data_IF_155705901537
#
_entry.id   IF_155705901537
#
_cell.length_a   1.000
_cell.length_b   1.000
_cell.length_c   1.000
_cell.angle_alpha   90.00
_cell.angle_beta   90.00
_cell.angle_gamma   90.00
#
_symmetry.space_group_name_H-M   'P 1'
#
loop_
_entity.id
_entity.type
_entity.pdbx_description
1 polymer ?
#
# COMPACT_ATOMS: atom_id res chain seq x y z
N UNK A 1 -37.03 41.99 2.69
CA UNK A 1 -37.37 41.99 1.02
C UNK A 1 -37.11 41.05 0.66
N UNK A 2 -37.54 40.12 0.09
CA UNK A 2 -37.63 40.27 -1.52
C UNK A 2 -36.84 40.06 -2.40
N UNK A 3 -36.13 39.24 -3.28
CA UNK A 3 -35.96 39.13 -4.24
C UNK A 3 -35.54 37.55 -4.92
N UNK A 4 -36.65 37.09 -5.19
CA UNK A 4 -36.51 35.64 -6.00
C UNK A 4 -35.77 35.75 -7.45
N UNK A 5 -34.87 35.16 -8.25
CA UNK A 5 -34.49 35.29 -9.21
C UNK A 5 -34.58 33.97 -9.86
N UNK A 6 -35.76 33.63 -10.86
CA UNK A 6 -35.95 32.43 -11.25
C UNK A 6 -35.32 32.69 -12.45
N UNK A 7 -34.69 32.30 -13.42
CA UNK A 7 -34.98 32.12 -14.73
C UNK A 7 -34.09 30.91 -15.23
N UNK A 8 -34.62 30.27 -15.78
CA UNK A 8 -34.86 29.18 -17.13
C UNK A 8 -34.28 29.76 -18.40
N UNK A 9 -33.30 29.24 -18.76
CA UNK A 9 -33.40 28.74 -20.83
C UNK A 9 -32.61 27.72 -20.71
N UNK A 10 -32.96 26.84 -22.05
CA UNK A 10 -32.75 25.69 -22.69
C UNK A 10 -31.43 25.67 -23.50
N UNK A 11 -31.10 24.31 -23.07
CA UNK A 11 -30.63 23.02 -24.46
C UNK A 11 -30.39 24.29 -25.89
N UNK A 12 -29.10 23.18 -26.16
CA UNK A 12 -28.93 23.11 -27.82
C UNK A 12 -27.68 21.60 -27.31
N UNK A 13 -28.91 19.98 -28.06
CA UNK A 13 -27.81 19.01 -28.00
C UNK A 13 -26.89 19.10 -29.55
N UNK A 14 -25.64 18.43 -29.79
CA UNK A 14 -25.15 19.25 -31.05
C UNK A 14 -24.92 17.21 -30.92
N UNK A 15 -26.22 16.37 -31.70
CA UNK A 15 -25.64 15.32 -32.42
C UNK A 15 -24.87 15.19 -33.72
N UNK A 16 -23.63 14.63 -33.85
CA UNK A 16 -22.83 14.76 -34.74
C UNK A 16 -23.20 13.00 -35.49
N UNK A 17 -23.64 12.94 -36.40
CA UNK A 17 -23.97 11.58 -37.39
C UNK A 17 -22.60 10.94 -37.88
N UNK A 18 -22.26 10.15 -37.58
CA UNK A 18 -21.12 8.92 -38.51
C UNK A 18 -22.11 8.21 -38.82
N UNK A 19 -22.67 8.57 -40.52
CA UNK A 19 -22.99 7.79 -41.63
C UNK A 19 -21.64 6.67 -41.82
N UNK A 20 -21.96 5.41 -41.72
CA UNK A 20 -21.01 4.24 -42.27
C UNK A 20 -22.08 3.86 -43.39
N UNK A 21 -20.97 4.54 -44.49
CA UNK A 21 -21.25 3.85 -46.02
C UNK A 21 -20.77 2.36 -45.87
N UNK A 22 -21.73 1.33 -46.65
CA UNK A 22 -21.37 0.13 -46.45
C UNK A 22 -20.90 0.09 -48.33
N UNK A 23 -19.84 -0.26 -48.95
CA UNK A 23 -19.53 -0.82 -50.01
C UNK A 23 -19.28 -2.46 -49.49
N UNK A 24 -20.13 -3.04 -50.60
CA UNK A 24 -19.87 -4.82 -50.77
C UNK A 24 -18.97 -4.54 -51.80
N UNK A 25 -17.39 -5.56 -51.51
CA UNK A 25 -16.98 -6.47 -52.28
C UNK A 25 -15.66 -6.85 -52.30
N UNK A 26 -14.89 -7.98 -52.24
CA UNK A 26 -14.01 -8.17 -52.58
C UNK A 26 -12.86 -9.18 -51.42
N UNK A 27 -12.97 -10.48 -51.29
CA UNK A 27 -12.37 -10.82 -50.45
C UNK A 27 -10.67 -10.77 -50.87
N UNK A 28 -10.06 -10.21 -49.73
CA UNK A 28 -8.31 -10.01 -49.99
C UNK A 28 -7.76 -10.90 -48.69
N UNK A 29 -6.73 -11.67 -49.29
CA UNK A 29 -6.51 -12.56 -48.32
C UNK A 29 -5.86 -12.00 -46.78
N UNK A 30 -6.19 -13.17 -45.93
CA UNK A 30 -6.18 -12.45 -44.72
C UNK A 30 -4.58 -12.13 -44.10
N UNK A 31 -4.35 -11.09 -43.40
CA UNK A 31 -2.83 -10.90 -43.71
C UNK A 31 -2.19 -11.58 -41.97
N UNK A 32 -1.27 -12.37 -42.49
CA UNK A 32 -0.98 -13.60 -40.98
C UNK A 32 -0.38 -12.09 -39.95
N UNK A 33 -1.27 -11.87 -38.86
CA UNK A 33 -1.03 -11.02 -37.87
C UNK A 33 0.15 -11.55 -36.70
N UNK A 34 1.14 -10.75 -36.97
CA UNK A 34 2.46 -11.16 -36.07
C UNK A 34 2.03 -10.86 -34.69
N UNK A 35 2.34 -12.03 -33.92
CA UNK A 35 1.76 -12.22 -32.60
C UNK A 35 2.61 -10.91 -31.82
N UNK A 36 1.14 -10.03 -31.06
CA UNK A 36 2.10 -9.36 -29.98
C UNK A 36 2.81 -9.63 -29.33
N UNK A 37 4.21 -9.16 -29.12
CA UNK A 37 5.19 -9.57 -28.08
C UNK A 37 4.42 -9.36 -26.64
N UNK A 38 4.09 -10.78 -25.62
CA UNK A 38 3.42 -11.06 -24.77
C UNK A 38 4.42 -9.56 -23.75
N UNK A 39 3.69 -8.65 -23.15
CA UNK A 39 4.19 -7.98 -22.66
C UNK A 39 4.69 -8.75 -21.38
N UNK A 40 6.22 -8.80 -21.14
CA UNK A 40 7.13 -9.52 -20.18
C UNK A 40 6.33 -8.94 -19.05
N UNK A 41 6.51 -9.91 -17.87
CA UNK A 41 6.27 -9.75 -16.32
C UNK A 41 7.16 -8.58 -15.81
N UNK A 42 6.72 -7.56 -15.46
CA UNK A 42 7.51 -6.67 -14.94
C UNK A 42 9.05 -6.74 -14.19
N UNK A 43 9.83 -6.25 -14.45
CA UNK A 43 11.39 -6.61 -13.86
C UNK A 43 10.84 -6.88 -12.07
N UNK A 44 11.39 -7.58 -11.21
CA UNK A 44 10.93 -7.67 -10.21
C UNK A 44 12.51 -7.63 -9.44
N UNK A 45 12.36 -6.03 -8.50
CA UNK A 45 13.85 -5.91 -8.15
C UNK A 45 13.91 -6.49 -6.33
N UNK A 46 12.95 -6.76 -5.98
CA UNK A 46 13.13 -7.58 -4.74
C UNK A 46 13.10 -9.03 -4.52
N UNK A 47 14.00 -9.66 -3.62
CA UNK A 47 14.27 -10.58 -3.10
C UNK A 47 12.93 -11.46 -3.29
N UNK A 48 12.44 -13.00 -3.81
CA UNK A 48 11.57 -13.29 -3.26
C UNK A 48 11.12 -13.48 -1.72
N UNK A 49 10.02 -14.14 -1.16
CA UNK A 49 9.69 -14.13 0.17
C UNK A 49 9.81 -15.64 0.33
N UNK A 50 10.37 -16.25 1.31
CA UNK A 50 10.83 -17.69 1.45
C UNK A 50 10.22 -18.51 2.26
N UNK A 51 8.91 -17.60 3.15
CA UNK A 51 8.25 -18.25 4.06
C UNK A 51 6.75 -17.24 4.07
N UNK A 52 6.16 -17.37 3.05
CA UNK A 52 4.95 -16.61 2.84
C UNK A 52 4.09 -16.55 4.07
N UNK A 53 3.45 -15.58 4.39
CA UNK A 53 1.95 -15.23 5.14
C UNK A 53 1.23 -14.72 4.65
N UNK A 54 -0.20 -14.84 5.30
CA UNK A 54 -1.55 -14.65 4.07
C UNK A 54 -1.97 -13.68 5.40
N UNK A 55 -1.87 -12.16 4.81
CA UNK A 55 -2.81 -11.58 5.56
C UNK A 55 -4.17 -11.33 4.64
N UNK A 56 -4.59 -11.94 4.03
CA UNK A 56 -6.41 -12.00 3.41
C UNK A 56 -7.20 -12.78 4.43
N UNK A 57 -8.16 -11.57 4.47
CA UNK A 57 -9.26 -11.65 5.27
C UNK A 57 -8.91 -11.69 6.95
N UNK A 58 -7.09 -10.50 7.33
CA UNK A 58 -7.28 -10.30 8.33
C UNK A 58 -7.43 -8.61 8.79
N UNK A 59 -8.18 -8.57 10.21
CA UNK A 59 -8.42 -7.22 10.15
C UNK A 59 -7.10 -6.50 10.56
N UNK A 60 -6.87 -5.31 9.85
CA UNK A 60 -5.60 -4.82 10.60
C UNK A 60 -5.21 -4.47 12.07
N UNK A 61 -6.34 -4.18 12.83
CA UNK A 61 -6.33 -3.85 14.22
C UNK A 61 -6.64 -5.09 14.72
N UNK A 62 -6.55 -6.28 14.30
CA UNK A 62 -6.64 -7.93 14.95
C UNK A 62 -5.81 -8.50 14.96
N UNK A 63 -4.35 -8.12 13.99
CA UNK A 63 -3.50 -8.99 13.89
C UNK A 63 -2.51 -8.54 15.03
N UNK A 64 -2.41 -7.25 15.76
CA UNK A 64 -1.89 -7.81 17.04
C UNK A 64 -2.50 -8.05 18.38
N UNK A 65 -2.40 -8.86 19.38
CA UNK A 65 -2.70 -8.63 20.28
C UNK A 65 -2.68 -7.33 21.38
N UNK A 66 -3.68 -6.88 22.06
CA UNK A 66 -3.44 -5.82 23.12
C UNK A 66 -2.26 -5.86 23.64
N UNK A 67 -1.89 -7.19 24.31
CA UNK A 67 -0.45 -7.06 25.23
C UNK A 67 0.68 -6.66 24.70
N UNK A 68 0.73 -7.23 23.28
CA UNK A 68 1.83 -6.61 22.03
C UNK A 68 1.94 -5.59 21.93
N UNK A 69 0.53 -5.08 21.54
CA UNK A 69 0.40 -2.97 21.28
C UNK A 69 0.74 -2.80 22.69
N UNK A 70 0.44 -2.96 23.89
CA UNK A 70 1.10 -2.66 25.26
C UNK A 70 2.88 -2.41 24.92
N UNK A 71 3.25 -3.40 24.63
CA UNK A 71 4.42 -3.89 24.89
C UNK A 71 5.57 -3.18 23.99
N UNK A 72 4.73 -2.56 23.09
CA UNK A 72 5.51 -1.77 22.19
C UNK A 72 5.13 -0.07 22.95
N UNK A 73 4.56 -0.27 24.12
CA UNK A 73 4.09 1.46 24.06
C UNK A 73 2.84 2.13 23.74
N UNK A 74 1.87 1.05 22.86
CA UNK A 74 0.83 1.92 22.50
C UNK A 74 -0.28 1.80 23.13
N UNK A 75 -1.32 2.44 23.08
CA UNK A 75 -2.86 1.75 23.96
C UNK A 75 -3.41 0.98 22.57
N UNK A 76 -4.18 0.05 23.26
CA UNK A 76 -4.64 -0.69 22.72
C UNK A 76 -6.33 -0.40 22.57
N UNK A 77 -6.42 0.32 23.01
CA UNK A 77 -8.37 1.21 23.11
C UNK A 77 -8.96 2.53 22.64
N UNK A 78 -7.16 2.71 21.59
CA UNK A 78 -7.06 3.80 20.40
C UNK A 78 -6.99 3.64 19.04
N UNK A 79 -7.13 1.99 18.93
CA UNK A 79 -7.38 1.55 17.51
C UNK A 79 -7.89 1.95 16.68
N UNK A 80 -7.43 2.51 15.60
CA UNK A 80 -8.56 3.17 14.67
C UNK A 80 -8.34 2.22 13.18
N UNK A 81 -9.50 1.90 12.73
CA UNK A 81 -9.35 0.96 11.57
C UNK A 81 -9.77 1.72 10.57
N UNK A 82 -8.98 1.97 9.35
CA UNK A 82 -9.39 2.72 8.17
C UNK A 82 -9.38 1.27 6.69
N UNK A 83 -10.27 1.20 6.62
CA UNK A 83 -10.17 0.79 4.98
C UNK A 83 -10.68 1.51 4.04
N UNK A 84 -9.98 1.42 2.96
CA UNK A 84 -10.22 1.99 1.78
C UNK A 84 -9.55 1.20 0.50
N UNK A 85 -9.94 1.22 -0.98
CA UNK A 85 -10.48 -0.12 -1.45
C UNK A 85 -9.74 -1.35 -2.33
N UNK A 86 -8.39 -0.22 -1.54
CA UNK A 86 -6.92 -2.00 -1.96
C UNK A 86 -6.50 -1.99 -0.25
N UNK A 87 -6.73 -1.06 0.49
CA UNK A 87 -5.42 -1.03 1.77
C UNK A 87 -6.32 -1.08 2.73
N UNK A 88 -5.95 -1.83 3.96
CA UNK A 88 -6.51 -1.40 5.36
C UNK A 88 -5.66 -1.24 6.18
N UNK A 89 -6.01 -0.42 6.84
CA UNK A 89 -5.27 0.25 8.10
C UNK A 89 -5.67 0.44 9.36
N UNK A 90 -4.59 0.34 10.14
CA UNK A 90 -4.84 0.32 11.57
C UNK A 90 -3.44 1.59 12.25
N UNK A 91 -4.39 2.20 13.16
CA UNK A 91 -3.57 3.46 14.03
C UNK A 91 -3.92 3.17 15.26
N UNK A 92 -2.70 3.50 16.16
CA UNK A 92 -2.99 3.22 17.39
C UNK A 92 -1.92 4.81 18.32
N UNK A 93 -2.59 5.61 19.34
CA UNK A 93 -1.98 6.43 19.73
C UNK A 93 -1.11 6.24 20.57
N UNK A 94 0.28 6.69 20.91
CA UNK A 94 0.85 6.62 22.16
C UNK A 94 0.71 6.78 23.64
N UNK A 95 1.48 5.59 24.85
CA UNK A 95 0.83 6.03 25.97
C UNK A 95 1.64 7.11 26.61
N UNK A 96 2.41 7.79 26.48
CA UNK A 96 3.76 8.88 27.00
C UNK A 96 3.24 10.03 26.21
N UNK A 97 2.93 10.34 24.73
CA UNK A 97 2.51 11.39 24.16
C UNK A 97 2.02 10.99 22.89
N UNK A 98 0.63 11.31 22.65
CA UNK A 98 -0.29 11.53 21.55
C UNK A 98 0.10 12.19 19.94
N UNK A 99 1.29 12.65 20.03
CA UNK A 99 2.22 13.20 19.18
C UNK A 99 2.82 12.10 18.56
N UNK A 100 2.90 11.34 18.97
CA UNK A 100 3.89 9.76 18.57
C UNK A 100 3.03 8.91 17.77
N UNK A 101 2.06 8.69 17.17
CA UNK A 101 1.78 7.44 16.84
C UNK A 101 2.09 6.86 16.15
N UNK A 102 1.47 5.54 15.70
CA UNK A 102 2.01 4.45 15.10
C UNK A 102 1.20 3.64 14.39
N UNK A 103 1.38 3.44 13.03
CA UNK A 103 0.63 3.16 12.26
C UNK A 103 0.90 1.71 11.27
N UNK A 104 0.07 0.68 11.28
CA UNK A 104 0.31 -0.39 10.43
C UNK A 104 -0.86 0.06 8.88
N UNK A 105 -0.16 -0.34 7.93
CA UNK A 105 -1.05 -1.29 6.64
C UNK A 105 -0.92 -1.71 6.24
N UNK A 106 -1.98 -2.73 5.62
CA UNK A 106 -1.97 -3.95 5.17
C UNK A 106 -2.45 -4.16 3.47
N UNK A 107 -1.54 -4.49 2.43
CA UNK A 107 -1.82 -4.42 1.23
C UNK A 107 -1.80 -6.08 1.01
N UNK A 108 -2.88 -6.62 1.16
CA UNK A 108 -3.22 -8.73 1.00
C UNK A 108 -3.43 -8.99 -0.62
N UNK A 109 -3.53 -7.96 -1.60
CA UNK A 109 -4.51 -8.22 -2.87
C UNK A 109 -3.35 -7.47 -3.55
N UNK A 110 -2.87 -7.25 -4.08
CA UNK A 110 -1.30 -6.54 -5.19
C UNK A 110 -1.00 -7.38 -6.59
N UNK A 111 -1.26 -6.97 -7.79
CA UNK A 111 -0.69 -7.93 -9.24
C UNK A 111 0.55 -7.09 -9.09
N UNK A 112 1.65 -6.20 -8.31
CA UNK A 112 2.73 -5.58 -7.93
C UNK A 112 3.09 -7.13 -7.01
N UNK A 113 4.64 -6.85 -7.22
CA UNK A 113 5.31 -7.64 -5.82
C UNK A 113 5.26 -6.37 -5.09
N UNK A 114 5.27 -7.06 -3.88
CA UNK A 114 5.13 -6.24 -2.74
C UNK A 114 5.88 -4.85 -2.12
N UNK A 115 7.10 -5.27 -2.73
CA UNK A 115 8.23 -4.16 -2.85
C UNK A 115 8.69 -3.62 -3.90
N UNK A 116 8.15 -4.21 -5.17
CA UNK A 116 8.79 -3.54 -6.20
C UNK A 116 7.81 -1.99 -6.30
N UNK A 117 6.99 -1.72 -6.24
CA UNK A 117 6.41 -0.25 -5.69
C UNK A 117 7.73 0.74 -4.94
N UNK A 118 7.70 0.09 -3.99
CA UNK A 118 8.84 1.20 -3.34
C UNK A 118 10.40 1.08 -3.88
N UNK A 119 10.54 0.26 -4.72
CA UNK A 119 11.90 0.32 -5.44
C UNK A 119 11.31 0.91 -6.36
N UNK A 120 10.98 1.15 -7.05
CA UNK A 120 10.52 1.85 -7.92
C UNK A 120 10.27 3.59 -7.87
N UNK A 121 10.59 3.79 -7.00
CA UNK A 121 10.19 5.09 -6.15
C UNK A 121 11.42 5.28 -5.49
N UNK A 122 12.57 4.24 -5.29
CA UNK A 122 13.31 4.58 -4.70
C UNK A 122 14.46 6.23 -4.56
N UNK A 123 14.43 7.14 -5.58
CA UNK A 123 15.04 7.71 -5.93
C UNK A 123 13.97 9.10 -5.05
N UNK A 124 12.84 8.51 -4.44
CA UNK A 124 11.93 9.75 -4.16
C UNK A 124 12.44 10.29 -2.64
N UNK A 125 12.65 9.13 -1.91
CA UNK A 125 12.83 9.17 -0.73
C UNK A 125 14.23 9.65 -0.07
N UNK A 126 14.34 10.19 0.84
CA UNK A 126 15.24 10.83 1.58
C UNK A 126 16.21 9.79 2.07
N UNK A 127 15.57 8.86 2.43
CA UNK A 127 16.56 7.55 2.86
C UNK A 127 15.80 6.35 2.15
N UNK A 128 16.86 5.61 1.64
CA UNK A 128 16.37 4.10 0.89
C UNK A 128 17.25 2.84 1.76
N UNK A 129 17.16 2.02 2.24
CA UNK A 129 17.84 1.12 2.57
C UNK A 129 16.94 -0.28 2.95
N UNK A 130 17.70 -1.13 2.06
CA UNK A 130 17.04 -2.77 2.41
C UNK A 130 17.58 -3.37 3.37
N UNK A 131 16.67 -4.21 3.93
CA UNK A 131 16.95 -4.79 5.25
C UNK A 131 16.54 -5.95 5.31
N UNK A 132 15.95 -6.78 6.06
CA UNK A 132 15.11 -7.95 6.76
C UNK A 132 14.02 -7.78 8.24
N UNK A 133 13.14 -8.24 8.35
CA UNK A 133 12.46 -8.43 9.42
C UNK A 133 12.00 -9.49 9.68
N UNK A 134 12.36 -10.70 10.41
CA UNK A 134 12.12 -11.77 10.62
C UNK A 134 12.32 -13.05 9.18
N UNK A 135 12.95 -12.50 9.32
CA UNK A 135 13.92 -13.21 7.71
C UNK A 135 12.96 -12.86 6.28
N UNK A 136 12.20 -11.88 6.48
CA UNK A 136 11.08 -11.34 5.36
C UNK A 136 12.10 -9.79 4.46
N UNK A 137 12.32 -9.84 3.20
CA UNK A 137 12.67 -8.78 2.92
C UNK A 137 12.11 -8.00 3.32
N UNK A 138 12.85 -6.25 3.53
CA UNK A 138 12.18 -5.43 3.61
C UNK A 138 13.22 -4.01 3.72
N UNK A 139 12.50 -3.03 3.67
CA UNK A 139 12.71 -1.83 2.74
C UNK A 139 12.62 -0.32 4.09
N UNK A 140 13.75 -0.07 4.84
CA UNK A 140 13.03 1.32 5.25
C UNK A 140 13.25 2.58 4.17
N UNK A 141 12.03 2.90 4.26
CA UNK A 141 12.04 4.31 2.61
C UNK A 141 11.21 5.60 4.01
N UNK A 142 12.34 6.63 3.78
CA UNK A 142 11.82 7.65 4.96
C UNK A 142 11.83 8.86 3.94
N UNK A 143 10.93 9.54 3.42
CA UNK A 143 10.25 10.99 3.20
C UNK A 143 11.24 11.72 3.48
N UNK A 144 11.33 11.97 4.98
CA UNK A 144 12.33 13.24 5.71
C UNK A 144 13.36 12.52 6.41
N UNK A 145 14.53 12.92 6.61
CA UNK A 145 15.45 12.42 7.41
C UNK A 145 15.12 12.81 9.12
N UNK A 146 15.22 11.82 10.08
CA UNK A 146 15.05 11.67 11.06
C UNK A 146 13.59 12.40 11.53
N UNK A 147 12.57 12.54 11.19
CA UNK A 147 11.10 12.16 11.61
C UNK A 147 10.80 11.00 12.36
N UNK A 148 11.59 9.87 11.76
CA UNK A 148 10.67 8.56 12.23
C UNK A 148 11.17 7.27 11.60
N UNK A 149 10.50 6.41 11.35
CA UNK A 149 10.93 5.35 10.40
C UNK A 149 9.39 4.72 9.58
N UNK A 150 9.57 4.54 8.36
CA UNK A 150 8.78 3.89 7.30
C UNK A 150 9.22 2.92 6.99
N UNK A 151 8.30 1.64 7.37
CA UNK A 151 9.17 0.40 7.20
C UNK A 151 8.37 -0.69 6.55
N UNK A 152 8.55 -0.79 5.23
CA UNK A 152 8.06 -1.87 3.84
C UNK A 152 8.72 -3.23 4.32
N UNK A 153 7.73 -4.43 4.25
CA UNK A 153 7.81 -5.79 4.49
C UNK A 153 6.79 -6.45 3.99
N UNK A 154 7.89 -7.38 2.83
CA UNK A 154 7.38 -8.36 1.94
C UNK A 154 6.87 -9.37 2.77
N UNK A 155 5.58 -9.54 3.76
CA UNK A 155 4.79 -10.55 4.05
C UNK A 155 4.78 -12.08 3.17
N UNK A 156 4.34 -11.76 1.69
CA UNK A 156 4.51 -12.61 0.79
C UNK A 156 4.85 -11.83 -0.71
N UNK A 157 5.24 -12.67 -1.69
CA UNK A 157 5.67 -11.81 -2.92
C UNK A 157 4.77 -10.89 -3.91
N UNK A 158 2.87 -10.75 -3.67
CA UNK A 158 2.41 -10.01 -3.74
C UNK A 158 1.25 -9.07 -2.61
N UNK A 159 1.65 -9.70 -1.49
CA UNK A 159 1.61 -9.21 -0.07
C UNK A 159 2.30 -8.15 0.76
N UNK A 160 1.73 -7.08 0.94
CA UNK A 160 3.07 -6.33 2.03
C UNK A 160 2.10 -5.89 3.26
N UNK A 161 3.07 -5.29 4.01
CA UNK A 161 2.90 -4.30 5.66
C UNK A 161 3.55 -3.45 5.07
N UNK A 162 3.20 -2.47 5.53
CA UNK A 162 4.12 -0.68 6.17
C UNK A 162 3.48 -0.39 7.43
N UNK A 163 4.91 -0.10 8.15
CA UNK A 163 4.39 0.17 9.39
C UNK A 163 5.34 1.72 9.59
N UNK A 164 3.90 2.69 9.54
CA UNK A 164 4.68 4.23 10.08
C UNK A 164 4.75 4.57 11.78
N UNK A 165 6.20 4.90 12.18
CA UNK A 165 6.18 5.46 13.01
C UNK A 165 6.73 6.90 13.74
N UNK A 166 6.04 7.70 13.87
CA UNK A 166 6.53 9.23 14.22
C UNK A 166 6.96 9.36 15.50
N UNK A 167 8.59 9.93 14.71
CA UNK A 167 9.27 10.16 16.47
C UNK A 167 8.98 11.26 16.87
N UNK A 168 7.99 12.37 16.50
CA UNK A 168 7.52 13.86 16.39
C UNK A 168 9.22 15.08 16.90
N UNK A 169 9.92 14.48 15.80
CA UNK A 169 11.52 14.96 16.34
C UNK A 169 11.99 14.78 17.63
N UNK A 170 11.44 13.82 18.17
CA UNK A 170 12.48 13.20 19.40
C UNK A 170 14.26 12.78 18.82
N UNK A 171 15.17 12.96 19.16
CA UNK A 171 16.29 12.07 19.23
C UNK A 171 15.85 11.02 19.57
N UNK A 172 16.38 9.63 18.62
CA UNK A 172 15.71 8.37 19.04
C UNK A 172 17.29 7.85 18.32
N UNK A 173 17.97 6.43 19.51
CA UNK A 173 19.06 6.58 19.12
C UNK A 173 18.76 5.48 17.89
N UNK A 174 17.31 4.48 17.53
CA UNK A 174 16.95 3.57 16.28
C UNK A 174 15.68 3.96 16.33
N UNK A 175 15.27 4.83 15.16
CA UNK A 175 13.74 5.61 15.31
C UNK A 175 13.20 4.10 15.01
N UNK A 176 13.62 2.92 14.46
CA UNK A 176 13.04 1.70 13.74
C UNK A 176 12.98 0.81 14.54
N UNK A 177 13.19 1.14 15.04
CA UNK A 177 13.44 -0.40 16.71
C UNK A 177 11.58 -0.79 17.13
N UNK A 178 10.55 0.07 16.66
CA UNK A 178 9.03 -0.18 17.56
C UNK A 178 8.94 -0.70 15.62
N UNK A 179 8.63 -0.28 14.88
CA UNK A 179 8.67 -0.70 13.87
C UNK A 179 9.00 -2.50 12.99
N UNK A 180 10.59 -2.42 13.45
CA UNK A 180 10.84 -3.89 13.39
C UNK A 180 10.27 -4.76 14.34
N UNK A 181 10.16 -4.36 15.61
CA UNK A 181 9.28 -5.43 16.86
C UNK A 181 7.71 -5.58 16.22
N UNK A 182 6.82 -4.57 15.92
CA UNK A 182 5.82 -4.52 15.39
C UNK A 182 6.03 -5.52 14.31
N UNK A 183 6.61 -5.47 13.28
CA UNK A 183 6.93 -6.42 11.82
C UNK A 183 6.96 -7.36 12.50
N UNK A 184 7.75 -8.24 13.16
CA UNK A 184 8.17 -9.52 13.65
C UNK A 184 6.90 -10.18 14.28
N UNK A 185 6.28 -9.03 15.05
CA UNK A 185 4.84 -9.85 15.87
C UNK A 185 3.90 -9.63 14.48
N UNK A 186 3.81 -9.28 13.87
CA UNK A 186 2.74 -9.41 12.68
C UNK A 186 2.72 -10.68 11.90
N UNK A 187 4.29 -10.94 11.57
CA UNK A 187 4.99 -12.15 10.67
C UNK A 187 4.54 -13.54 11.73
N UNK A 188 4.76 -13.10 12.96
CA UNK A 188 4.45 -14.22 13.73
C UNK A 188 3.06 -14.76 13.84
N UNK A 189 2.13 -13.59 13.77
CA UNK A 189 0.63 -13.83 14.18
C UNK A 189 -0.15 -14.07 12.71
N UNK A 190 0.50 -13.72 11.98
CA UNK A 190 -0.21 -14.18 10.85
C UNK A 190 0.09 -15.50 10.27
N UNK A 191 -0.65 -16.63 9.69
CA UNK A 191 -1.15 -18.09 8.93
C UNK A 191 -0.49 -17.73 7.86
N UNK A 192 0.53 -18.86 7.30
CA UNK A 192 1.31 -19.08 6.34
C UNK A 192 0.63 -19.04 5.52
N UNK A 193 1.28 -18.89 3.81
CA UNK A 193 0.23 -18.87 2.81
C UNK A 193 -0.03 -20.23 1.86
N UNK A 194 -0.95 -21.19 2.25
CA UNK A 194 -1.36 -21.97 1.14
C UNK A 194 -2.00 -21.72 0.18
#
# INVERSE_FOLDING_TARGET
MKLVWLLTFSIVLATTGCSSATVPGVGAPVESVSPVPAQGEPPRWAPSVRSPRDARGVPPCDVLSEEQIRELGFLPDTAVESINSTTQSCGWSSATDDTNPVGLEINSDSNLAALDIVHNLRETFARFEPTEVGGHPAIRADDLPDNGCALYIAIADHQGISIEYNAANRPLPDPCEIPRRMGAFILANLPPLT
#
